data_IF_398421584255
#
_entry.id   IF_398421584255
#
_cell.length_a   1.000
_cell.length_b   1.000
_cell.length_c   1.000
_cell.angle_alpha   90.00
_cell.angle_beta   90.00
_cell.angle_gamma   90.00
#
_symmetry.space_group_name_H-M   'P 1'
#
loop_
_entity.id
_entity.type
_entity.pdbx_description
1 polymer ?
#
# COMPACT_ATOMS: atom_id res chain seq x y z
N UNK A 1 -18.53 28.23 -5.52
CA UNK A 1 -18.07 27.14 -4.82
C UNK A 1 -16.41 26.93 -5.38
N UNK A 2 -15.24 27.07 -4.15
CA UNK A 2 -14.08 27.40 -4.72
C UNK A 2 -13.80 25.78 -5.01
N UNK A 3 -13.32 25.43 -6.13
CA UNK A 3 -12.74 24.32 -6.30
C UNK A 3 -11.05 24.26 -6.05
N UNK A 4 -10.68 23.85 -4.61
CA UNK A 4 -9.18 23.78 -4.00
C UNK A 4 -8.69 22.34 -5.14
N UNK A 5 -8.29 22.47 -5.75
CA UNK A 5 -7.33 21.36 -6.80
C UNK A 5 -6.39 20.87 -5.72
N UNK A 6 -6.18 19.83 -5.32
CA UNK A 6 -5.07 20.05 -4.46
C UNK A 6 -4.63 18.71 -5.47
N UNK A 7 -3.77 19.27 -5.89
CA UNK A 7 -2.13 19.03 -7.06
C UNK A 7 -1.53 18.07 -6.36
N UNK A 8 -1.68 16.62 -6.02
CA UNK A 8 -1.30 15.72 -5.19
C UNK A 8 0.07 15.45 -6.06
N UNK A 9 1.23 15.59 -5.96
CA UNK A 9 2.22 15.51 -6.74
C UNK A 9 2.41 13.75 -6.26
N UNK A 10 1.69 12.49 -6.60
CA UNK A 10 1.76 11.32 -6.85
C UNK A 10 3.46 11.13 -6.81
N UNK A 11 4.05 11.48 -7.48
CA UNK A 11 5.33 11.30 -7.92
C UNK A 11 6.23 10.66 -6.60
N UNK A 12 6.26 11.35 -5.77
CA UNK A 12 7.33 10.82 -4.50
C UNK A 12 7.01 9.18 -3.89
N UNK A 13 5.40 8.70 -4.09
CA UNK A 13 4.78 7.43 -2.98
C UNK A 13 5.51 6.26 -4.24
N UNK A 14 5.07 6.22 -5.32
CA UNK A 14 6.06 5.49 -6.28
C UNK A 14 7.84 5.07 -5.59
N UNK A 15 8.54 5.91 -5.61
CA UNK A 15 9.94 5.73 -5.57
C UNK A 15 9.86 5.10 -3.89
N UNK A 16 9.19 5.43 -2.94
CA UNK A 16 8.93 5.14 -1.66
C UNK A 16 8.93 3.96 -1.83
N UNK A 17 7.28 3.63 -2.38
CA UNK A 17 6.81 2.05 -2.41
C UNK A 17 8.13 0.75 -2.63
N UNK A 18 8.95 1.20 -4.35
CA UNK A 18 10.06 0.34 -4.67
C UNK A 18 10.86 -0.01 -3.57
N UNK A 19 11.27 1.11 -2.44
CA UNK A 19 12.25 1.10 -1.53
C UNK A 19 11.80 0.15 0.07
N UNK A 20 10.68 0.24 0.50
CA UNK A 20 10.15 0.17 1.23
C UNK A 20 8.89 -1.96 1.34
N UNK A 21 9.03 -1.40 0.12
CA UNK A 21 7.95 -3.29 -0.60
C UNK A 21 9.08 -3.86 -2.11
N UNK A 22 9.65 -4.96 -1.24
CA UNK A 22 10.17 -5.82 -2.14
C UNK A 22 8.99 -6.10 -3.60
N UNK A 23 9.74 -6.63 -4.72
CA UNK A 23 8.55 -7.60 -5.58
C UNK A 23 7.80 -8.10 -5.51
N UNK A 24 8.12 -9.01 -4.32
CA UNK A 24 7.44 -10.22 -3.86
C UNK A 24 6.39 -10.26 -3.02
N UNK A 25 5.99 -8.51 -2.96
CA UNK A 25 4.48 -7.98 -2.22
C UNK A 25 3.50 -7.21 -3.33
N UNK A 26 4.53 -6.64 -4.41
CA UNK A 26 3.71 -5.62 -5.35
C UNK A 26 2.70 -6.89 -5.96
N UNK A 27 2.31 -8.10 -6.01
CA UNK A 27 1.66 -9.30 -6.53
C UNK A 27 0.08 -9.16 -5.44
N UNK A 28 0.77 -8.74 -4.12
CA UNK A 28 -0.53 -8.67 -2.87
C UNK A 28 -0.72 -7.25 -3.46
N UNK A 29 -0.59 -6.10 -3.66
CA UNK A 29 -1.51 -4.97 -3.94
C UNK A 29 -2.13 -5.01 -5.08
N UNK A 30 -1.80 -6.35 -5.83
CA UNK A 30 -3.53 -6.43 -6.89
C UNK A 30 -4.77 -6.87 -6.34
N UNK A 31 -4.45 -8.05 -5.16
CA UNK A 31 -5.46 -8.58 -4.33
C UNK A 31 -6.42 -6.91 -3.58
N UNK A 32 -5.68 -6.20 -2.96
CA UNK A 32 -5.87 -4.84 -2.04
C UNK A 32 -6.65 -3.79 -3.27
N UNK A 33 -6.23 -3.56 -4.29
CA UNK A 33 -7.12 -3.21 -5.30
C UNK A 33 -8.68 -4.03 -5.75
N UNK A 34 -8.74 -4.93 -5.44
CA UNK A 34 -9.79 -5.88 -5.65
C UNK A 34 -10.95 -5.14 -4.26
N UNK A 35 -10.64 -5.07 -3.89
CA UNK A 35 -11.30 -5.12 -2.18
C UNK A 35 -11.59 -3.90 -1.81
N UNK A 36 -10.81 -2.88 -2.42
CA UNK A 36 -10.62 -1.51 -2.01
C UNK A 36 -11.38 -0.25 -2.71
N UNK A 37 -11.50 -1.33 -4.31
CA UNK A 37 -12.09 -0.28 -5.21
C UNK A 37 -11.05 0.72 -5.51
N UNK A 38 -9.94 0.96 -5.00
CA UNK A 38 -8.81 1.56 -5.20
C UNK A 38 -8.42 1.66 -6.44
N UNK A 39 -7.74 1.86 -7.09
CA UNK A 39 -6.65 1.78 -8.45
C UNK A 39 -4.76 1.46 -7.60
N UNK A 40 -4.44 0.66 -8.46
CA UNK A 40 -3.50 0.06 -8.24
C UNK A 40 -2.41 1.19 -8.16
N UNK A 41 -1.74 1.63 -6.80
CA UNK A 41 -0.91 2.83 -6.89
C UNK A 41 -1.32 3.61 -6.29
N UNK A 42 -2.79 4.28 -5.95
CA UNK A 42 -3.66 4.73 -5.70
C UNK A 42 -3.28 4.79 -3.80
N UNK A 43 -2.31 5.68 -3.70
CA UNK A 43 -2.05 5.22 -1.91
C UNK A 43 -2.77 5.82 -0.78
N UNK A 44 -3.50 7.16 -1.71
CA UNK A 44 -4.34 8.27 -1.29
C UNK A 44 -5.57 7.63 -1.21
N UNK A 45 -6.08 6.84 -2.07
CA UNK A 45 -7.22 5.86 -1.95
C UNK A 45 -7.09 5.06 -0.89
N UNK A 46 -5.91 3.97 -0.92
CA UNK A 46 -5.42 2.49 -0.68
C UNK A 46 -5.23 2.87 1.11
N UNK A 47 -5.02 4.36 1.22
CA UNK A 47 -4.96 4.73 3.28
C UNK A 47 -6.19 5.09 3.77
N UNK A 48 -7.29 5.39 3.22
CA UNK A 48 -8.23 5.23 3.52
C UNK A 48 -8.79 3.92 3.52
N UNK A 49 -8.41 3.03 3.27
CA UNK A 49 -8.65 1.57 3.43
C UNK A 49 -7.24 0.81 4.52
N UNK A 50 -6.76 1.40 5.05
CA UNK A 50 -5.29 0.87 5.52
C UNK A 50 -5.51 -0.60 6.57
N UNK A 51 -6.54 -0.16 7.22
CA UNK A 51 -7.05 -1.80 8.07
C UNK A 51 -7.51 -2.96 7.05
N UNK A 52 -8.08 -2.60 6.27
CA UNK A 52 -8.24 -3.79 5.35
C UNK A 52 -6.92 -4.23 4.06
N UNK A 53 -6.17 -3.39 3.88
CA UNK A 53 -4.97 -3.54 3.41
C UNK A 53 -3.76 -4.40 4.57
N UNK A 54 -3.49 -4.02 5.62
CA UNK A 54 -3.04 -4.30 6.76
C UNK A 54 -3.23 -6.33 6.79
N UNK A 55 -4.70 -6.23 6.55
CA UNK A 55 -4.73 -7.46 7.17
C UNK A 55 -4.91 -8.36 6.07
N UNK A 56 -5.99 -7.88 4.53
CA UNK A 56 -5.47 -8.58 3.24
C UNK A 56 -4.78 -8.88 2.56
N UNK A 57 -3.63 -7.97 3.06
CA UNK A 57 -2.17 -8.03 2.49
C UNK A 57 -1.18 -8.66 3.33
N UNK A 58 -1.31 -8.47 4.78
CA UNK A 58 -0.60 -9.80 5.71
C UNK A 58 -0.25 -11.07 4.62
N UNK A 59 -1.58 -11.65 5.11
CA UNK A 59 -1.33 -13.49 4.59
C UNK A 59 -0.72 -13.50 3.17
N UNK A 60 -1.05 -12.53 1.92
CA UNK A 60 -0.52 -12.46 1.20
C UNK A 60 0.98 -12.24 0.93
N UNK A 61 1.99 -11.27 1.81
CA UNK A 61 3.18 -11.16 2.17
C UNK A 61 3.75 -12.23 2.62
N UNK A 62 3.43 -13.07 3.76
CA UNK A 62 4.18 -14.06 4.31
C UNK A 62 4.22 -15.16 3.10
N UNK A 63 2.91 -15.55 2.88
CA UNK A 63 2.92 -16.52 1.51
C UNK A 63 3.95 -16.51 0.48
N UNK A 64 4.17 -15.23 -0.02
CA UNK A 64 5.14 -14.81 -1.43
C UNK A 64 6.30 -13.79 -0.78
N UNK A 65 6.58 -12.90 0.17
CA UNK A 65 7.96 -12.92 0.63
C UNK A 65 8.24 -13.53 1.93
N UNK A 66 8.13 -14.94 2.16
CA UNK A 66 8.10 -15.69 2.82
C UNK A 66 7.65 -15.30 4.68
N UNK A 67 7.94 -16.29 5.51
CA UNK A 67 7.37 -16.33 6.81
C UNK A 67 7.96 -14.56 8.23
N UNK A 68 6.68 -14.11 8.76
CA UNK A 68 6.76 -12.93 9.22
C UNK A 68 6.93 -12.06 8.24
N UNK A 69 7.15 -12.31 7.24
CA UNK A 69 7.03 -10.60 6.31
C UNK A 69 6.01 -9.87 6.48
N UNK A 70 5.27 -10.05 6.75
CA UNK A 70 3.72 -9.27 6.96
C UNK A 70 4.24 -8.16 8.44
N UNK A 71 4.53 -9.26 9.02
CA UNK A 71 4.91 -8.23 10.62
C UNK A 71 6.28 -7.04 10.61
N UNK A 72 7.29 -7.87 10.34
CA UNK A 72 8.97 -7.19 10.30
C UNK A 72 8.76 -6.24 9.17
N UNK A 73 8.04 -5.94 8.07
CA UNK A 73 8.29 -5.38 7.15
C UNK A 73 7.13 -4.75 6.12
N UNK A 74 6.27 -5.30 5.69
CA UNK A 74 4.68 -5.03 5.09
C UNK A 74 4.12 -3.84 6.21
N UNK A 75 3.69 -4.45 6.97
CA UNK A 75 2.81 -3.33 7.64
C UNK A 75 3.24 -2.24 8.08
N UNK A 76 4.84 -2.10 8.76
CA UNK A 76 5.37 -0.97 8.90
C UNK A 76 5.42 -0.47 7.11
N UNK A 77 5.73 -0.89 6.58
CA UNK A 77 5.84 -0.04 5.32
C UNK A 77 4.73 0.71 5.26
N UNK A 78 3.36 0.03 4.97
CA UNK A 78 1.95 0.55 4.79
C UNK A 78 1.50 1.45 5.32
N UNK A 79 2.55 1.10 7.37
CA UNK A 79 1.87 2.41 8.40
C UNK A 79 3.11 3.96 7.40
N UNK A 80 4.10 3.55 7.13
CA UNK A 80 5.12 4.81 6.79
C UNK A 80 4.47 5.28 5.31
N UNK A 81 4.24 4.50 4.69
CA UNK A 81 3.47 5.19 3.82
C UNK A 81 2.12 5.87 3.62
N UNK A 82 1.22 5.42 4.29
CA UNK A 82 -0.34 6.11 5.12
C UNK A 82 0.19 7.19 6.02
N UNK A 83 0.87 7.34 6.41
CA UNK A 83 1.91 8.48 7.69
C UNK A 83 1.63 9.61 7.07
N UNK A 84 2.05 9.58 5.76
CA UNK A 84 2.97 10.44 5.08
C UNK A 84 2.17 11.56 3.95
#
# INVERSE_FOLDING_TARGET
MKLTVVVLTFATLAHTLVKELPGCAFACLDTMTKITNCIKNDWSCLCLHQEMIETAGASCADEKCGPSFAEKAFLPAVKKICQN
#
